data_IF_862691499040
#
_entry.id   IF_862691499040
#
_cell.length_a   1.000
_cell.length_b   1.000
_cell.length_c   1.000
_cell.angle_alpha   90.00
_cell.angle_beta   90.00
_cell.angle_gamma   90.00
#
_symmetry.space_group_name_H-M   'P 1'
#
loop_
_entity.id
_entity.type
_entity.pdbx_description
1 polymer ?
#
# COMPACT_ATOMS: atom_id res chain seq x y z
N UNK A 1 7.48 -7.06 8.35
CA UNK A 1 6.38 -6.65 7.93
C UNK A 1 5.60 -6.68 7.13
N UNK A 2 4.46 -7.42 7.27
CA UNK A 2 4.10 -7.99 6.41
C UNK A 2 2.88 -7.63 5.55
N UNK A 3 2.53 -7.07 4.02
CA UNK A 3 1.34 -6.36 3.44
C UNK A 3 0.77 -7.73 3.25
N UNK A 4 -0.82 -7.08 3.23
CA UNK A 4 -1.68 -8.09 2.42
C UNK A 4 -2.60 -7.42 1.61
N UNK A 5 -2.74 -8.17 0.54
CA UNK A 5 -3.67 -7.20 -0.54
C UNK A 5 -4.68 -8.76 -1.13
N UNK A 6 -5.91 -8.36 -0.84
CA UNK A 6 -7.00 -9.12 -1.09
C UNK A 6 -6.95 -9.61 -2.65
N UNK A 7 -7.77 -10.63 -2.81
CA UNK A 7 -8.13 -11.16 -4.30
C UNK A 7 -9.18 -10.42 -5.06
N UNK A 8 -10.15 -10.75 -5.91
CA UNK A 8 -10.91 -10.27 -5.87
C UNK A 8 -12.60 -9.70 -5.56
N UNK A 9 -12.59 -10.70 -4.00
CA UNK A 9 -13.61 -10.70 -3.08
C UNK A 9 -13.24 -9.87 -1.94
N UNK A 10 -11.98 -9.66 -1.92
CA UNK A 10 -10.97 -8.56 -0.44
C UNK A 10 -10.56 -9.37 0.66
N UNK A 11 -10.67 -8.75 1.49
CA UNK A 11 -10.86 -9.62 2.78
C UNK A 11 -12.03 -9.45 3.54
N UNK A 12 -11.92 -10.86 4.62
CA UNK A 12 -13.23 -10.65 4.92
C UNK A 12 -12.78 -10.00 6.39
N UNK A 13 -14.38 -9.48 7.30
CA UNK A 13 -14.34 -8.66 8.34
C UNK A 13 -13.60 -9.47 9.79
N UNK A 14 -13.54 -10.04 9.78
CA UNK A 14 -12.55 -11.23 10.28
C UNK A 14 -10.78 -11.28 10.34
N UNK A 15 -10.42 -10.73 9.15
CA UNK A 15 -9.46 -10.38 8.64
C UNK A 15 -8.58 -9.33 8.68
N UNK A 16 -9.95 -8.16 8.47
CA UNK A 16 -9.73 -6.79 8.55
C UNK A 16 -9.40 -6.32 9.85
N UNK A 17 -10.60 -7.12 10.89
CA UNK A 17 -10.02 -6.46 12.63
C UNK A 17 -8.92 -6.90 13.28
N UNK A 18 -8.29 -7.78 12.75
CA UNK A 18 -7.17 -9.11 13.00
C UNK A 18 -5.76 -7.96 12.32
N UNK A 19 -5.93 -7.17 11.59
CA UNK A 19 -4.89 -6.12 10.99
C UNK A 19 -4.76 -5.40 11.68
N UNK A 20 -3.11 -5.19 11.65
CA UNK A 20 -3.04 -4.06 12.93
C UNK A 20 -2.67 -2.70 12.07
N UNK A 21 -2.97 -2.38 11.08
CA UNK A 21 -3.30 -1.51 10.50
C UNK A 21 -4.22 -1.64 9.05
N UNK A 22 -5.23 -0.90 9.06
CA UNK A 22 -6.15 -0.87 7.42
C UNK A 22 -5.66 0.49 6.79
N UNK A 23 -4.97 0.34 4.87
CA UNK A 23 -4.89 1.57 4.62
C UNK A 23 -4.83 1.35 3.10
N UNK A 24 -5.19 2.48 2.50
CA UNK A 24 -6.04 2.27 1.68
C UNK A 24 -5.38 3.83 0.43
N UNK A 25 -5.22 3.58 -0.59
CA UNK A 25 -4.92 4.25 -1.98
C UNK A 25 -5.88 5.10 -2.11
N UNK A 26 -6.90 5.82 -1.21
CA UNK A 26 -7.95 6.52 -1.51
C UNK A 26 -9.42 5.86 -1.46
N UNK A 27 -10.22 6.43 -2.08
CA UNK A 27 -11.81 5.94 -2.12
C UNK A 27 -12.16 5.00 -3.16
N UNK A 28 -11.14 5.05 -4.12
CA UNK A 28 -11.60 4.34 -5.75
C UNK A 28 -11.14 2.29 -5.33
N UNK A 29 -12.06 1.63 -6.04
CA UNK A 29 -11.71 0.25 -6.01
C UNK A 29 -10.77 0.44 -7.30
N UNK A 30 -9.56 -0.45 -6.93
CA UNK A 30 -8.20 -0.94 -7.45
C UNK A 30 -7.96 -2.46 -8.02
N UNK A 31 -7.59 -2.78 -8.87
CA UNK A 31 -7.63 -4.15 -9.44
C UNK A 31 -6.46 -4.67 -8.90
N UNK A 32 -6.69 -5.71 -7.84
CA UNK A 32 -5.49 -6.05 -7.25
C UNK A 32 -4.20 -6.11 -7.66
N UNK A 33 -3.70 -6.20 -8.56
CA UNK A 33 -2.16 -6.41 -9.23
C UNK A 33 -1.84 -5.09 -9.16
N UNK A 34 -2.97 -3.78 -9.64
CA UNK A 34 -2.34 -2.87 -9.50
C UNK A 34 -2.55 -2.07 -8.62
N UNK A 35 -3.30 -2.38 -7.63
CA UNK A 35 -2.72 -1.86 -6.42
C UNK A 35 -1.46 -2.95 -5.62
N UNK A 36 -0.99 -3.67 -5.78
CA UNK A 36 0.31 -4.36 -5.75
C UNK A 36 1.38 -3.26 -5.72
N UNK A 37 1.28 -3.25 -7.41
CA UNK A 37 2.21 -2.09 -7.95
C UNK A 37 2.08 -0.87 -7.28
N UNK A 38 0.84 -0.18 -6.49
CA UNK A 38 1.21 0.95 -5.90
C UNK A 38 2.18 1.20 -4.79
N UNK A 39 1.53 -0.48 -3.89
CA UNK A 39 2.11 -0.27 -2.59
C UNK A 39 3.65 -0.14 -3.20
N UNK A 40 4.09 -0.74 -4.04
CA UNK A 40 6.00 -1.49 -4.04
C UNK A 40 5.90 0.17 -4.57
N UNK A 41 5.65 0.97 -5.38
CA UNK A 41 5.66 2.42 -5.29
C UNK A 41 6.37 3.30 -3.97
N UNK A 42 5.01 3.29 -3.84
CA UNK A 42 4.75 3.88 -2.29
C UNK A 42 5.74 3.78 -1.00
N UNK A 43 6.03 2.27 -1.18
CA UNK A 43 7.11 1.87 -0.04
C UNK A 43 9.06 2.27 -0.57
N UNK A 44 8.83 2.28 -2.43
CA UNK A 44 10.14 2.88 -2.57
C UNK A 44 10.53 4.38 -1.93
N UNK A 45 8.91 5.05 -2.34
CA UNK A 45 9.16 6.32 -2.10
C UNK A 45 9.18 7.05 -0.51
N UNK A 46 8.48 6.08 0.19
CA UNK A 46 9.10 6.13 1.68
C UNK A 46 10.14 5.77 1.94
N UNK A 47 11.13 5.06 1.10
CA UNK A 47 12.37 4.43 1.95
C UNK A 47 13.39 6.14 0.95
N UNK A 48 12.66 6.30 -0.01
CA UNK A 48 13.76 7.23 -0.52
C UNK A 48 13.58 8.27 0.51
N UNK A 49 12.61 8.46 0.90
CA UNK A 49 12.38 10.12 1.62
C UNK A 49 13.03 10.09 2.59
N UNK A 50 13.20 8.57 3.43
CA UNK A 50 14.15 8.54 4.76
C UNK A 50 15.56 8.28 4.18
N UNK A 51 15.81 8.10 3.45
CA UNK A 51 17.14 7.88 2.93
C UNK A 51 17.99 9.43 2.77
N UNK A 52 17.03 10.56 2.32
CA UNK A 52 17.69 11.40 1.43
C UNK A 52 17.46 11.23 0.26
N UNK A 53 17.10 10.52 -0.25
CA UNK A 53 17.26 10.00 -2.08
C UNK A 53 16.81 11.50 -2.79
N UNK A 54 17.18 11.77 -3.82
CA UNK A 54 16.75 12.51 -5.03
C UNK A 54 15.85 12.48 -5.57
N UNK A 55 15.21 11.07 -5.38
CA UNK A 55 14.37 10.62 -6.38
C UNK A 55 12.75 10.91 -5.79
N UNK A 56 13.04 11.54 -4.20
CA UNK A 56 11.64 12.59 -4.06
C UNK A 56 12.10 13.92 -4.25
N UNK A 57 11.20 14.61 -5.32
CA UNK A 57 11.92 16.01 -5.27
C UNK A 57 11.09 16.52 -4.22
N UNK A 58 11.55 17.37 -3.13
CA UNK A 58 10.85 18.73 -2.73
C UNK A 58 10.47 19.46 -3.56
N UNK A 59 9.03 19.76 -4.35
CA UNK A 59 8.74 21.08 -5.08
C UNK A 59 8.35 21.98 -3.77
#
# INVERSE_FOLDING_TARGET
IRFLIGAADGFDEQQRRDADLLFAFGKATWPHMLARAMLAEQLWRATSILANHPYHREG
#
